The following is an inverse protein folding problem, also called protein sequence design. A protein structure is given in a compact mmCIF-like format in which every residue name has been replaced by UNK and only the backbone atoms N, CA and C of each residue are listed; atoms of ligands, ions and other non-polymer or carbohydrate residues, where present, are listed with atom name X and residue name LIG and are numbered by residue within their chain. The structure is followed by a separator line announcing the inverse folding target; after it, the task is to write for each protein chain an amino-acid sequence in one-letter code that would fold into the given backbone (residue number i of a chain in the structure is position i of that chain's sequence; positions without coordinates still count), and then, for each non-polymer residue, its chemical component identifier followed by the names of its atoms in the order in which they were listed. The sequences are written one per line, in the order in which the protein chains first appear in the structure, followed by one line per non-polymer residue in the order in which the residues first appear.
data_IF_127365592902
#
_entry.id   IF_127365592902
#
_cell.length_a   1.000
_cell.length_b   1.000
_cell.length_c   1.000
_cell.angle_alpha   90.00
_cell.angle_beta   90.00
_cell.angle_gamma   90.00
#
_symmetry.space_group_name_H-M   'P 1'
#
loop_
_entity.id
_entity.type
_entity.pdbx_description
1 polymer ?
#
# COMPACT_ATOMS: atom_id res chain seq x y z
N UNK A 1 8.60 15.13 -5.94
CA UNK A 1 9.76 15.81 -5.80
C UNK A 1 9.73 16.94 -4.50
N UNK A 2 9.01 17.69 -4.42
CA UNK A 2 9.45 18.99 -3.61
C UNK A 2 8.62 18.71 -2.40
N UNK A 3 7.29 17.52 -2.22
CA UNK A 3 7.02 16.77 -1.14
C UNK A 3 7.94 16.18 0.10
N UNK A 4 8.80 15.66 -0.15
CA UNK A 4 9.77 14.64 0.13
C UNK A 4 10.98 15.62 0.62
N UNK A 5 11.51 16.59 0.04
CA UNK A 5 11.92 17.63 0.18
C UNK A 5 11.58 18.53 1.42
N UNK A 6 10.37 18.90 1.76
CA UNK A 6 9.72 19.59 2.88
C UNK A 6 9.67 18.71 4.10
N UNK A 7 9.26 17.69 3.44
CA UNK A 7 9.01 16.30 5.01
C UNK A 7 10.74 15.85 5.20
N UNK A 8 11.72 16.57 4.94
CA UNK A 8 13.30 15.53 5.04
C UNK A 8 13.00 15.48 6.48
N UNK A 9 12.79 16.63 7.26
CA UNK A 9 13.01 16.04 8.95
C UNK A 9 12.25 15.80 9.49
N UNK A 10 11.24 15.29 8.72
CA UNK A 10 9.74 14.50 9.58
C UNK A 10 10.05 12.71 9.14
N UNK A 11 10.80 12.18 8.04
CA UNK A 11 10.71 11.12 8.15
C UNK A 11 12.09 10.72 8.56
N UNK A 12 13.36 11.34 8.37
CA UNK A 12 14.69 11.58 8.92
C UNK A 12 14.65 10.89 10.49
N UNK A 13 13.57 12.01 11.42
CA UNK A 13 13.32 11.68 12.66
C UNK A 13 12.36 10.18 13.07
N UNK A 14 12.06 9.77 11.93
CA UNK A 14 11.09 8.56 12.15
C UNK A 14 12.35 6.96 11.64
N UNK A 15 13.64 7.83 11.32
CA UNK A 15 14.53 6.61 11.25
C UNK A 15 14.41 6.17 9.71
N UNK A 16 14.04 6.99 8.67
CA UNK A 16 14.11 6.55 7.07
C UNK A 16 15.66 6.96 6.61
N UNK A 17 16.13 6.38 6.13
CA UNK A 17 17.37 6.02 5.92
C UNK A 17 17.55 6.69 4.27
N UNK A 18 15.91 6.35 3.64
CA UNK A 18 16.11 6.21 1.36
C UNK A 18 14.72 6.70 1.59
N UNK A 19 14.28 7.64 1.00
CA UNK A 19 12.93 8.35 0.41
C UNK A 19 13.15 7.97 -1.22
N UNK A 20 12.31 7.52 -1.99
CA UNK A 20 12.61 7.80 -3.20
C UNK A 20 10.37 8.12 -3.53
N UNK A 21 10.69 8.79 -4.76
CA UNK A 21 9.34 9.23 -5.18
C UNK A 21 9.41 8.47 -6.67
N UNK A 22 8.28 8.16 -6.95
CA UNK A 22 7.62 7.58 -8.87
C UNK A 22 6.53 7.66 -9.16
N UNK A 23 6.30 8.12 -10.08
CA UNK A 23 5.18 8.09 -10.44
C UNK A 23 4.36 6.69 -10.53
N UNK A 24 3.19 6.55 -10.34
CA UNK A 24 2.47 5.81 -10.39
C UNK A 24 1.02 5.98 -10.85
N UNK A 25 0.90 4.91 -12.42
CA UNK A 25 -0.68 5.60 -12.52
C UNK A 25 -1.34 4.04 -12.88
N UNK A 26 -2.48 3.68 -11.62
CA UNK A 26 -3.08 2.39 -11.53
C UNK A 26 -3.90 2.10 -12.67
N UNK A 27 -4.19 2.67 -13.43
CA UNK A 27 -4.75 2.65 -14.86
C UNK A 27 -3.47 2.25 -15.66
N UNK A 28 -2.88 1.94 -15.24
CA UNK A 28 -1.72 1.17 -16.17
C UNK A 28 -0.71 0.56 -15.31
N UNK A 29 -0.96 -0.41 -14.36
CA UNK A 29 0.00 -0.88 -13.74
C UNK A 29 1.55 -1.74 -14.33
N UNK A 30 1.70 -1.51 -15.46
CA UNK A 30 2.50 -2.91 -16.52
C UNK A 30 4.24 -1.93 -15.70
N UNK A 31 4.04 -0.66 -15.12
CA UNK A 31 5.49 -0.14 -15.31
C UNK A 31 5.46 0.27 -13.39
N UNK A 32 5.30 -0.82 -12.67
CA UNK A 32 5.26 -0.60 -11.35
C UNK A 32 7.41 -0.49 -11.15
N UNK A 33 7.71 0.90 -10.34
CA UNK A 33 8.63 1.00 -10.05
C UNK A 33 9.59 -0.26 -9.17
N UNK A 34 10.72 -0.56 -9.63
CA UNK A 34 11.23 -1.04 -8.63
C UNK A 34 11.87 -0.60 -7.42
N UNK A 35 12.02 -1.37 -6.08
CA UNK A 35 12.45 -0.48 -4.79
C UNK A 35 14.11 -0.56 -5.36
N UNK A 36 14.33 0.44 -5.66
CA UNK A 36 15.66 1.04 -5.48
C UNK A 36 16.60 0.18 -6.73
N UNK A 37 16.99 0.87 -8.01
CA UNK A 37 17.99 0.72 -8.67
C UNK A 37 18.96 1.87 -8.45
N UNK A 38 20.44 0.54 -7.28
CA UNK A 38 21.11 2.14 -6.50
C UNK A 38 21.92 1.10 -5.65
N UNK A 39 23.43 0.30 -5.87
CA UNK A 39 24.24 -0.39 -5.12
C UNK A 39 23.31 -1.66 -5.14
N UNK A 40 24.98 -2.22 -5.46
CA UNK A 40 24.89 -3.70 -5.62
C UNK A 40 24.76 -4.71 -4.83
N UNK A 41 24.86 -3.86 -3.52
CA UNK A 41 24.79 -5.16 -2.20
C UNK A 41 24.46 -5.16 -1.06
N UNK A 42 23.32 -4.01 -0.80
CA UNK A 42 22.21 -3.80 0.44
C UNK A 42 20.66 -3.93 0.09
N UNK A 43 20.10 -3.81 -0.93
CA UNK A 43 18.41 -4.05 -0.95
C UNK A 43 18.30 -5.12 -2.08
N UNK A 44 18.58 -6.45 -1.77
CA UNK A 44 17.38 -7.87 -2.53
C UNK A 44 15.89 -7.67 -1.86
N UNK A 45 15.27 -6.40 -0.89
CA UNK A 45 14.33 -5.87 -0.26
C UNK A 45 13.33 -5.64 -1.59
N UNK A 46 12.88 -6.42 -1.77
CA UNK A 46 11.05 -6.13 -2.38
C UNK A 46 10.51 -5.55 -1.29
N UNK A 47 9.25 -5.25 -2.01
CA UNK A 47 8.44 -4.22 -0.75
C UNK A 47 7.94 -5.40 0.42
N UNK A 48 8.35 -5.25 1.64
CA UNK A 48 7.71 -5.80 3.01
C UNK A 48 6.10 -5.59 3.15
N UNK A 49 5.76 -4.07 2.87
CA UNK A 49 4.36 -2.82 3.01
C UNK A 49 3.72 -2.26 2.20
N UNK A 50 3.13 -2.07 1.93
CA UNK A 50 2.38 -0.79 1.17
C UNK A 50 1.30 -0.21 1.89
N UNK A 51 1.59 1.06 2.20
CA UNK A 51 0.66 2.26 2.79
C UNK A 51 -0.51 2.65 1.79
N UNK A 52 -1.52 2.29 1.84
CA UNK A 52 -2.87 3.56 1.21
C UNK A 52 -3.34 3.84 2.34
N UNK A 53 -3.29 5.77 2.00
CA UNK A 53 -4.43 6.47 2.98
C UNK A 53 -5.94 7.02 1.78
N UNK A 54 -6.70 7.06 1.75
CA UNK A 54 -7.95 7.43 2.03
C UNK A 54 -7.79 7.52 0.47
N UNK A 55 -7.68 6.28 -0.54
CA UNK A 55 -7.66 6.30 -1.98
C UNK A 55 -8.55 5.68 -2.52
N UNK A 56 -9.88 5.21 -1.78
CA UNK A 56 -11.01 4.39 -2.31
C UNK A 56 -12.02 5.39 -2.03
N UNK A 57 -12.28 6.07 -2.95
CA UNK A 57 -13.39 7.12 -2.84
C UNK A 57 -15.36 7.18 -3.85
N UNK A 58 -14.30 6.61 -5.10
CA UNK A 58 -15.29 6.16 -6.14
C UNK A 58 -14.96 4.83 -6.76
N UNK A 59 -16.12 4.23 -6.82
CA UNK A 59 -16.41 3.05 -7.20
C UNK A 59 -15.15 2.50 -8.87
N UNK A 60 -15.54 3.65 -9.73
CA UNK A 60 -14.23 3.45 -10.98
C UNK A 60 -12.77 3.44 -10.54
N UNK A 61 -12.11 3.73 -9.16
CA UNK A 61 -10.88 3.55 -8.91
C UNK A 61 -10.95 1.81 -8.36
N UNK A 62 -12.00 1.16 -7.50
CA UNK A 62 -11.63 0.00 -6.93
C UNK A 62 -10.56 -0.91 -8.34
N UNK A 63 -11.74 -0.91 -9.15
CA UNK A 63 -10.47 -1.86 -10.28
C UNK A 63 -9.02 -1.75 -10.59
N UNK A 64 -8.95 -0.51 -10.97
CA UNK A 64 -7.29 -0.09 -11.54
C UNK A 64 -6.66 -0.33 -9.78
N UNK A 65 -6.84 0.20 -8.59
CA UNK A 65 -6.03 -0.26 -7.54
C UNK A 65 -6.30 -1.27 -7.06
N UNK A 66 -6.64 -2.36 -7.01
CA UNK A 66 -6.79 -3.72 -7.14
C UNK A 66 -5.67 -4.71 -8.33
N UNK A 67 -6.21 -3.82 -9.35
CA UNK A 67 -5.16 -5.00 -10.29
C UNK A 67 -3.64 -4.16 -9.90
N UNK A 68 -3.63 -2.67 -9.43
CA UNK A 68 -2.17 -2.59 -8.86
C UNK A 68 -1.77 -3.52 -7.89
N UNK A 69 -2.67 -3.61 -6.86
CA UNK A 69 -1.91 -4.28 -5.42
C UNK A 69 -1.38 -5.61 -6.43
N UNK A 70 -2.44 -6.28 -6.83
CA UNK A 70 -1.96 -7.37 -7.98
C UNK A 70 -0.56 -7.74 -8.39
N UNK A 71 -0.49 -6.36 -9.33
CA UNK A 71 0.49 -6.52 -10.37
C UNK A 71 1.62 -6.20 -8.97
N UNK A 72 1.65 -5.55 -7.81
CA UNK A 72 3.02 -5.71 -7.07
C UNK A 72 3.38 -6.65 -6.16
N UNK A 73 2.15 -7.70 -5.53
CA UNK A 73 2.31 -9.36 -5.69
C UNK A 73 2.76 -9.87 -6.43
N UNK A 74 2.67 -9.99 -7.70
CA UNK A 74 3.05 -10.96 -8.72
C UNK A 74 4.71 -10.40 -9.12
N UNK A 75 5.22 -8.87 -8.72
CA UNK A 75 6.34 -8.45 -8.77
C UNK A 75 7.09 -8.85 -7.44
N UNK A 76 6.64 -8.66 -6.25
CA UNK A 76 7.55 -9.34 -5.02
C UNK A 76 7.65 -10.92 -5.04
N UNK A 77 6.99 -11.63 -5.74
CA UNK A 77 6.81 -12.79 -5.79
C UNK A 77 8.02 -13.42 -6.49
N UNK A 78 7.78 -12.73 -7.62
CA UNK A 78 9.24 -12.76 -9.22
C UNK A 78 10.08 -12.68 -8.60
N UNK A 79 10.26 -11.35 -7.82
CA UNK A 79 11.83 -10.93 -7.92
C UNK A 79 12.45 -11.21 -6.40
N UNK A 80 11.82 -11.51 -5.42
CA UNK A 80 12.04 -11.69 -3.61
C UNK A 80 11.90 -13.36 -3.64
N UNK A 81 10.86 -13.58 -4.10
CA UNK A 81 10.18 -15.37 -3.84
C UNK A 81 8.83 -15.28 -2.95
N UNK A 82 8.43 -16.52 -3.47
CA UNK A 82 6.85 -17.02 -2.77
C UNK A 82 6.66 -16.78 -1.42
N UNK A 83 7.58 -16.82 -0.31
CA UNK A 83 7.89 -17.11 0.61
C UNK A 83 7.34 -15.86 1.30
N UNK A 84 8.14 -14.71 0.57
CA UNK A 84 8.31 -13.14 0.85
C UNK A 84 6.70 -12.39 1.14
N UNK A 85 6.67 -12.01 2.26
CA UNK A 85 5.00 -11.78 3.06
C UNK A 85 4.86 -10.35 2.58
N UNK A 86 3.89 -9.78 1.85
CA UNK A 86 3.78 -8.37 1.65
C UNK A 86 2.36 -7.97 2.43
N UNK A 87 2.56 -7.02 3.09
CA UNK A 87 1.46 -6.46 3.84
C UNK A 87 0.71 -5.24 3.64
N UNK A 88 -0.14 -5.15 3.79
CA UNK A 88 -1.45 -3.64 3.41
C UNK A 88 -2.02 -3.13 4.10
N UNK A 89 -1.22 -2.61 4.61
CA UNK A 89 -2.64 -1.26 5.76
C UNK A 89 -2.92 -0.08 5.10
N UNK A 90 -4.30 0.12 4.95
CA UNK A 90 -5.31 0.93 4.63
C UNK A 90 -5.97 1.96 5.43
N UNK A 91 -5.84 2.99 5.66
CA UNK A 91 -6.79 4.11 6.21
C UNK A 91 -7.69 4.74 4.76
N UNK A 92 -9.19 4.49 5.26
CA UNK A 92 -10.09 5.23 4.21
C UNK A 92 -11.19 5.73 5.03
N UNK A 93 -11.83 6.95 4.40
CA UNK A 93 -13.26 6.69 4.94
C UNK A 93 -14.19 6.62 3.96
N UNK A 94 -15.04 5.86 4.42
CA UNK A 94 -16.49 5.13 4.14
C UNK A 94 -16.86 6.13 2.95
N UNK A 95 -16.72 6.46 1.92
CA UNK A 95 -17.29 7.73 1.05
C UNK A 95 -18.89 7.14 0.32
N UNK A 96 -18.85 5.46 0.75
CA UNK A 96 -20.08 5.54 0.16
C UNK A 96 -20.34 3.52 0.46
N UNK A 97 -21.74 3.19 0.24
CA UNK A 97 -21.64 1.67 0.95
C UNK A 97 -21.03 1.14 -0.57
N UNK A 98 -21.51 1.22 -1.82
CA UNK A 98 -20.97 0.42 -2.96
C UNK A 98 -19.62 0.30 -3.39
N UNK A 99 -18.99 1.36 -3.24
CA UNK A 99 -17.25 1.46 -3.29
C UNK A 99 -16.54 1.00 -2.48
N UNK A 100 -17.41 0.65 -1.03
CA UNK A 100 -16.37 0.22 0.18
C UNK A 100 -16.63 -1.40 0.35
N UNK A 101 -18.12 -2.09 -0.39
CA UNK A 101 -18.36 -3.33 -0.49
C UNK A 101 -17.18 -3.74 -2.09
N UNK A 102 -17.43 -3.42 -3.05
CA UNK A 102 -16.63 -3.76 -3.92
C UNK A 102 -15.12 -3.82 -3.71
N UNK A 103 -14.49 -3.02 -3.18
CA UNK A 103 -13.25 -2.65 -2.65
C UNK A 103 -12.79 -4.06 -2.05
N UNK A 104 -13.94 -4.14 -0.59
CA UNK A 104 -13.67 -4.88 0.46
C UNK A 104 -13.42 -6.43 -0.15
N UNK A 105 -14.55 -6.71 -1.14
CA UNK A 105 -14.60 -8.05 -1.52
C UNK A 105 -13.36 -8.77 -2.68
N UNK A 106 -13.28 -7.47 -3.24
CA UNK A 106 -11.77 -7.77 -4.06
C UNK A 106 -10.62 -8.12 -3.82
N UNK A 107 -10.17 -7.15 -1.78
CA UNK A 107 -9.24 -7.10 -1.74
C UNK A 107 -8.96 -8.52 -0.62
N UNK A 108 -10.29 -8.97 -0.60
CA UNK A 108 -10.17 -10.21 0.02
C UNK A 108 -9.82 -11.42 -0.62
N UNK A 109 -9.90 -11.18 -1.86
CA UNK A 109 -9.18 -12.44 -2.46
C UNK A 109 -7.87 -12.14 -2.64
N UNK A 110 -7.06 -10.99 -2.43
CA UNK A 110 -5.22 -11.05 -2.37
C UNK A 110 -4.98 -11.37 -1.10
N UNK A 111 -5.57 -10.86 -0.23
CA UNK A 111 -5.16 -10.56 1.54
C UNK A 111 -6.04 -11.63 2.61
N UNK A 112 -5.50 -11.97 3.38
CA UNK A 112 -6.39 -12.14 4.49
C UNK A 112 -6.64 -10.80 5.38
N UNK A 113 -8.01 -10.60 5.12
CA UNK A 113 -7.98 -8.66 5.63
C UNK A 113 -8.77 -8.89 7.16
N UNK A 114 -8.17 -8.60 8.05
CA UNK A 114 -9.04 -7.69 9.61
C UNK A 114 -9.09 -6.30 9.49
N UNK A 115 -10.41 -6.48 9.90
CA UNK A 115 -10.49 -4.85 10.43
C UNK A 115 -10.41 -4.17 11.98
N UNK A 116 -9.13 -3.28 11.69
CA UNK A 116 -9.01 -2.80 13.14
C UNK A 116 -9.94 -1.58 13.48
N UNK A 117 -10.63 -1.81 14.73
CA UNK A 117 -11.36 -0.33 15.41
C UNK A 117 -10.11 0.73 15.60
N UNK A 118 -10.61 1.67 15.39
CA UNK A 118 -9.91 2.97 16.34
C UNK A 118 -9.69 3.05 17.17
N UNK A 119 -9.93 2.22 18.23
CA UNK A 119 -10.15 1.93 19.55
C UNK A 119 -9.14 0.92 20.18
N UNK A 120 -8.69 -0.21 19.08
CA UNK A 120 -8.01 -1.18 18.89
C UNK A 120 -6.37 -0.05 18.92
N UNK A 121 -6.56 0.44 17.93
CA UNK A 121 -5.07 1.70 17.38
C UNK A 121 -4.87 2.47 18.42
N UNK A 122 -5.51 3.05 19.49
CA UNK A 122 -5.91 3.71 20.22
C UNK A 122 -5.88 5.33 19.87
N UNK A 123 -6.31 5.27 18.58
CA UNK A 123 -6.66 6.31 17.86
C UNK A 123 -8.11 7.00 18.01
N UNK A 124 -8.78 8.02 17.98
CA UNK A 124 -9.55 9.14 17.97
C UNK A 124 -10.24 9.23 16.54
N UNK A 125 -10.25 8.75 15.79
CA UNK A 125 -10.70 8.96 13.92
C UNK A 125 -11.82 8.09 14.37
N UNK A 126 -13.10 8.27 13.74
CA UNK A 126 -14.10 8.08 13.53
C UNK A 126 -14.15 6.85 12.79
N UNK A 127 -13.32 6.79 11.35
CA UNK A 127 -13.04 5.98 10.30
C UNK A 127 -12.50 4.71 10.30
N UNK A 128 -12.35 3.28 9.45
CA UNK A 128 -12.02 2.61 10.07
C UNK A 128 -10.50 2.22 9.31
N UNK A 129 -9.57 2.72 10.52
CA UNK A 129 -8.25 2.10 9.93
C UNK A 129 -7.84 0.57 9.56
N UNK A 130 -8.34 0.06 8.26
CA UNK A 130 -7.78 -1.43 7.99
C UNK A 130 -6.34 -2.09 7.77
N UNK A 131 -6.80 -2.85 8.61
CA UNK A 131 -4.98 -3.65 8.72
C UNK A 131 -5.36 -4.84 7.56
N UNK A 132 -4.96 -4.97 6.64
CA UNK A 132 -4.97 -6.05 5.24
C UNK A 132 -3.28 -7.01 6.02
N UNK A 133 -3.43 -8.23 6.08
CA UNK A 133 -2.48 -8.93 5.90
C UNK A 133 -2.39 -10.35 4.64
N UNK A 134 -1.42 -10.85 4.31
CA UNK A 134 -1.16 -12.01 3.75
C UNK A 134 -0.46 -12.98 4.47
N UNK A 135 -0.82 -13.77 4.55
CA UNK A 135 -0.33 -15.21 5.70
C UNK A 135 0.86 -15.85 4.89
#
# INVERSE_FOLDING_TARGET
GENIETNRPVWRLAGCDKVTCSTLNWFNPNSLPLPFDGDSDSFRGGWDVILLADCVWTLDLVEPLVSTLRAFIEQVEKEVGPEHKLELLISYRRRGQHAHEAFWTAVSLLFDVEELSATSLGTTYPDPNLLLRRC
#
